data_IF_605666444021
#
_entry.id   IF_605666444021
#
_cell.length_a   1.000
_cell.length_b   1.000
_cell.length_c   1.000
_cell.angle_alpha   90.00
_cell.angle_beta   90.00
_cell.angle_gamma   90.00
#
_symmetry.space_group_name_H-M   'P 1'
#
loop_
_entity.id
_entity.type
_entity.pdbx_description
1 polymer ?
#
# COMPACT_ATOMS: atom_id res chain seq x y z
N UNK A 1 18.62 8.37 -22.30
CA UNK A 1 17.29 8.49 -21.57
C UNK A 1 16.93 9.43 -21.05
N UNK A 2 16.14 10.36 -21.11
CA UNK A 2 15.70 11.37 -20.15
C UNK A 2 13.90 10.50 -19.50
N UNK A 3 14.46 10.71 -18.40
CA UNK A 3 12.83 10.21 -17.40
C UNK A 3 12.16 11.56 -17.36
N UNK A 4 11.05 10.52 -17.27
CA UNK A 4 9.58 11.77 -17.17
C UNK A 4 8.68 11.43 -16.06
N UNK A 5 8.34 12.66 -15.73
CA UNK A 5 7.57 12.61 -14.48
C UNK A 5 5.98 11.80 -14.66
N UNK A 6 5.54 11.35 -13.94
CA UNK A 6 4.43 10.12 -14.16
C UNK A 6 3.03 11.25 -13.72
N UNK A 7 1.83 11.58 -14.44
CA UNK A 7 0.60 12.18 -13.97
C UNK A 7 -0.43 11.35 -13.18
N UNK A 8 -0.07 11.05 -11.77
CA UNK A 8 -1.47 10.15 -11.57
C UNK A 8 -2.37 10.33 -11.89
N UNK A 9 -3.10 11.56 -11.81
CA UNK A 9 -4.57 11.93 -11.79
C UNK A 9 -4.65 11.21 -13.57
N UNK A 10 -3.99 11.78 -14.82
CA UNK A 10 -3.85 11.43 -15.45
C UNK A 10 -3.92 9.50 -16.01
N UNK A 11 -2.66 9.09 -15.11
CA UNK A 11 -2.92 7.54 -15.33
C UNK A 11 -4.24 6.88 -14.85
N UNK A 12 -4.64 6.99 -13.09
CA UNK A 12 -6.01 6.91 -12.53
C UNK A 12 -6.97 7.23 -13.80
N UNK A 13 -7.57 8.07 -14.65
CA UNK A 13 -8.03 8.48 -15.56
C UNK A 13 -8.13 7.56 -16.59
N UNK A 14 -6.85 6.79 -16.92
CA UNK A 14 -6.78 5.55 -18.23
C UNK A 14 -7.41 4.90 -18.04
N UNK A 15 -8.28 4.20 -16.62
CA UNK A 15 -8.62 2.85 -16.44
C UNK A 15 -9.62 2.94 -15.30
N UNK A 16 -10.74 2.19 -15.58
CA UNK A 16 -11.99 1.72 -14.24
C UNK A 16 -11.81 1.00 -13.47
N UNK A 17 -11.04 -0.21 -13.91
CA UNK A 17 -10.98 -2.09 -12.73
C UNK A 17 -10.75 -1.13 -11.86
N UNK A 18 -11.46 -1.73 -10.89
CA UNK A 18 -11.48 -1.97 -9.65
C UNK A 18 -10.34 -3.11 -9.30
N UNK A 19 -9.74 -2.84 -8.00
CA UNK A 19 -8.62 -3.76 -7.21
C UNK A 19 -7.69 -4.16 -8.38
N UNK A 20 -7.39 -3.36 -9.48
CA UNK A 20 -6.50 -4.22 -10.92
C UNK A 20 -4.95 -3.03 -10.92
N UNK A 21 -4.09 -3.36 -9.85
CA UNK A 21 -3.16 -2.29 -9.83
C UNK A 21 -2.32 -2.14 -10.83
N UNK A 22 -1.82 -0.71 -11.36
CA UNK A 22 -1.47 -0.82 -12.14
C UNK A 22 0.40 -0.30 -11.72
N UNK A 23 1.45 -0.65 -12.43
CA UNK A 23 2.65 0.06 -12.27
C UNK A 23 2.54 1.67 -13.35
N UNK A 24 2.82 2.57 -12.47
CA UNK A 24 2.94 3.27 -12.95
C UNK A 24 4.70 4.02 -13.51
N UNK A 25 5.72 3.69 -11.96
CA UNK A 25 7.03 4.06 -12.35
C UNK A 25 7.69 3.21 -11.10
N UNK A 26 8.92 3.31 -11.43
CA UNK A 26 9.51 2.47 -10.29
C UNK A 26 10.66 3.04 -9.97
N UNK A 27 11.10 2.77 -8.55
CA UNK A 27 12.12 3.49 -7.88
C UNK A 27 13.27 2.37 -7.32
N UNK A 28 14.53 2.67 -7.17
CA UNK A 28 14.94 0.62 -6.98
C UNK A 28 15.15 -0.54 -7.54
N UNK A 29 14.31 -1.40 -6.27
CA UNK A 29 13.82 -2.74 -6.81
C UNK A 29 12.08 -2.06 -6.74
N UNK A 30 11.40 -1.07 -6.18
CA UNK A 30 10.12 -1.07 -5.66
C UNK A 30 9.80 -0.80 -7.69
N UNK A 31 7.73 -1.15 -7.18
CA UNK A 31 7.12 -0.42 -7.76
C UNK A 31 6.19 0.25 -7.38
N UNK A 32 5.45 1.45 -8.21
CA UNK A 32 5.44 2.26 -7.80
C UNK A 32 3.42 1.99 -8.60
N UNK A 33 2.39 1.62 -8.01
CA UNK A 33 1.44 1.09 -8.49
C UNK A 33 0.18 2.37 -8.01
N UNK A 34 -0.46 2.24 -8.99
CA UNK A 34 -1.89 2.75 -8.45
C UNK A 34 -2.98 1.83 -8.40
N UNK A 35 -4.44 2.26 -8.23
CA UNK A 35 -5.27 1.17 -8.31
C UNK A 35 -6.82 2.16 -7.70
N UNK A 36 -7.97 1.55 -8.16
CA UNK A 36 -9.14 2.26 -8.03
C UNK A 36 -9.70 0.81 -6.79
N UNK A 37 -10.06 1.49 -5.71
CA UNK A 37 -10.71 0.70 -4.77
C UNK A 37 -12.03 0.73 -4.54
N UNK A 38 -12.57 0.18 -4.11
CA UNK A 38 -14.12 0.30 -3.43
C UNK A 38 -14.52 -0.47 -1.72
N UNK A 39 -15.03 -0.08 -1.06
CA UNK A 39 -15.39 -0.22 0.14
C UNK A 39 -14.00 -1.13 1.04
N UNK A 40 -14.54 -2.18 1.88
CA UNK A 40 -12.71 -2.69 2.88
C UNK A 40 -12.14 -3.50 1.87
N UNK A 41 -11.29 -3.75 2.03
CA UNK A 41 -9.76 -4.58 1.61
C UNK A 41 -8.86 -5.29 3.14
N UNK A 42 -9.52 -6.55 2.59
CA UNK A 42 -8.63 -7.49 3.59
C UNK A 42 -6.90 -7.11 3.35
N UNK A 43 -6.42 -6.61 3.78
CA UNK A 43 -4.67 -6.73 3.54
C UNK A 43 -3.83 -8.21 4.25
N UNK A 44 -3.14 -8.97 3.66
CA UNK A 44 -2.07 -9.73 4.81
C UNK A 44 -0.94 -8.87 5.09
N UNK A 45 -0.73 -8.98 6.07
CA UNK A 45 1.17 -8.66 6.33
C UNK A 45 2.26 -9.28 5.75
N UNK A 46 2.75 -9.03 5.15
CA UNK A 46 3.69 -9.52 4.17
C UNK A 46 5.27 -9.88 5.13
N UNK A 47 6.02 -11.07 5.36
CA UNK A 47 7.07 -11.46 5.77
C UNK A 47 8.39 -10.33 5.90
N UNK A 48 8.54 -9.89 4.22
CA UNK A 48 9.95 -9.64 3.65
C UNK A 48 9.70 -8.20 3.17
N UNK A 49 8.66 -7.71 3.07
CA UNK A 49 8.57 -6.06 2.57
C UNK A 49 7.25 -5.39 3.23
N UNK A 50 7.33 -4.46 3.69
CA UNK A 50 6.83 -3.20 4.10
C UNK A 50 5.77 -2.68 2.75
N UNK A 51 4.73 -2.16 3.12
CA UNK A 51 3.96 -2.19 2.28
C UNK A 51 3.38 -0.60 2.53
N UNK A 52 3.30 0.48 1.03
CA UNK A 52 2.85 2.10 1.59
C UNK A 52 1.50 2.20 0.36
N UNK A 53 0.99 3.08 1.50
CA UNK A 53 -0.50 3.34 0.82
C UNK A 53 -0.58 4.69 1.14
N UNK A 54 -1.05 5.12 -0.14
CA UNK A 54 -1.50 6.85 0.34
C UNK A 54 -2.79 7.12 -0.54
N UNK A 55 -4.15 7.21 -0.17
CA UNK A 55 -5.41 7.36 -0.68
C UNK A 55 -4.90 8.86 -1.41
N UNK A 56 -5.47 8.88 -2.57
CA UNK A 56 -5.85 10.16 -3.20
C UNK A 56 -6.96 10.51 -3.40
N UNK A 57 -8.03 9.75 -3.11
CA UNK A 57 -9.33 10.23 -3.31
C UNK A 57 -10.25 9.46 -2.37
N UNK A 58 -11.29 10.21 -1.93
CA UNK A 58 -12.48 8.71 -1.15
C UNK A 58 -11.75 8.04 0.25
N UNK A 59 -12.13 7.19 0.27
CA UNK A 59 -11.63 6.24 1.67
C UNK A 59 -11.45 5.25 0.98
N UNK A 60 -10.33 4.68 2.00
CA UNK A 60 -10.22 3.60 1.72
C UNK A 60 -9.59 2.63 2.94
N UNK A 61 -10.60 1.34 3.74
CA UNK A 61 -10.85 0.80 4.78
C UNK A 61 -9.90 -0.33 4.85
N UNK A 62 -8.85 -0.49 5.48
CA UNK A 62 -7.83 -2.13 5.30
C UNK A 62 -8.07 -2.64 6.28
N UNK A 63 -8.46 -3.79 6.44
CA UNK A 63 -8.30 -4.73 7.75
C UNK A 63 -7.31 -5.63 7.41
N UNK A 64 -6.29 -5.22 8.23
CA UNK A 64 -5.07 -5.90 8.30
C UNK A 64 -4.92 -7.55 8.94
N UNK A 65 -4.36 -8.28 8.65
CA UNK A 65 -4.83 -9.94 9.33
C UNK A 65 -3.08 -10.18 9.38
N UNK A 66 -2.99 -10.77 11.04
CA UNK A 66 -1.47 -10.93 11.17
C UNK A 66 -1.36 -12.39 10.84
N UNK A 67 -0.55 -12.98 11.01
CA UNK A 67 -0.09 -14.77 10.87
C UNK A 67 -0.83 -15.25 11.99
N UNK A 68 -0.95 -15.05 13.17
CA UNK A 68 -2.45 -15.18 14.51
C UNK A 68 -3.36 -15.45 14.13
N UNK A 69 -3.94 -14.54 12.97
CA UNK A 69 -5.26 -14.25 12.62
C UNK A 69 -6.20 -13.10 13.12
N UNK A 70 -5.09 -12.00 13.86
CA UNK A 70 -5.54 -11.27 14.47
C UNK A 70 -5.87 -10.34 13.09
N UNK A 71 -6.99 -9.38 13.35
CA UNK A 71 -7.70 -7.95 12.39
C UNK A 71 -7.49 -6.70 13.11
N UNK A 72 -7.39 -5.90 12.43
CA UNK A 72 -7.31 -4.58 12.69
C UNK A 72 -7.56 -4.11 11.67
N UNK A 73 -9.05 -3.26 11.72
CA UNK A 73 -9.38 -1.82 10.62
C UNK A 73 -8.39 -0.61 10.51
N UNK A 74 -8.19 -0.07 9.77
CA UNK A 74 -7.85 1.13 9.39
C UNK A 74 -8.18 1.58 8.58
N UNK A 75 -8.64 3.13 8.84
CA UNK A 75 -9.30 4.05 8.09
C UNK A 75 -8.87 4.96 7.36
N UNK A 76 -8.35 5.07 5.84
CA UNK A 76 -7.67 5.90 5.30
C UNK A 76 -8.43 6.42 4.71
N UNK A 77 -8.27 7.93 4.49
CA UNK A 77 -8.98 9.19 3.97
C UNK A 77 -8.00 10.05 3.04
N UNK A 78 -8.87 10.90 1.91
CA UNK A 78 -8.01 11.37 0.95
C UNK A 78 -6.48 12.17 1.81
N UNK A 79 -5.46 11.91 1.56
CA UNK A 79 -3.89 12.39 1.21
C UNK A 79 -3.53 11.54 2.60
N UNK A 80 -4.10 10.45 3.02
CA UNK A 80 -3.77 9.49 4.33
C UNK A 80 -2.78 8.96 3.99
N UNK A 81 -1.64 8.96 4.80
CA UNK A 81 -0.58 7.81 4.09
C UNK A 81 -0.58 7.05 5.17
N UNK A 82 -0.19 5.73 5.26
CA UNK A 82 -0.13 4.51 6.17
C UNK A 82 1.02 3.67 5.64
N UNK A 83 1.84 2.82 6.48
CA UNK A 83 2.54 2.02 6.11
C UNK A 83 2.33 0.72 6.79
N UNK A 84 2.10 -0.34 6.13
CA UNK A 84 1.72 -1.40 6.67
C UNK A 84 3.24 -2.44 6.95
N UNK A 85 4.13 -2.08 8.19
CA UNK A 85 5.25 -2.55 8.22
C UNK A 85 5.15 -4.35 7.96
N UNK A 86 6.07 -4.98 7.97
CA UNK A 86 6.58 -6.24 7.49
C UNK A 86 6.62 -7.08 8.85
N UNK A 87 5.76 -8.15 8.73
CA UNK A 87 5.68 -9.21 10.05
C UNK A 87 6.85 -9.30 10.13
N UNK A 88 7.74 -9.23 11.64
CA UNK A 88 8.79 -9.67 12.18
C UNK A 88 9.09 -11.00 12.32
N UNK A 89 9.89 -11.72 11.88
CA UNK A 89 10.18 -13.23 12.17
C UNK A 89 10.54 -13.06 13.82
N UNK A 90 9.96 -14.06 14.58
CA UNK A 90 10.56 -14.72 15.48
C UNK A 90 11.94 -14.75 16.13
N UNK A 91 12.57 -15.19 14.88
CA UNK A 91 14.11 -14.98 15.08
C UNK A 91 14.80 -14.00 14.69
N UNK A 92 14.24 -13.03 13.90
CA UNK A 92 14.86 -11.82 14.01
C UNK A 92 13.90 -10.33 14.93
N UNK A 93 14.54 -10.16 15.94
CA UNK A 93 13.86 -9.21 17.09
C UNK A 93 14.03 -7.82 16.45
N UNK A 94 12.67 -7.05 16.36
CA UNK A 94 12.50 -5.51 15.92
C UNK A 94 13.81 -4.90 16.34
N UNK A 95 13.75 -3.81 15.88
CA UNK A 95 14.74 -2.92 16.27
C UNK A 95 13.76 -2.31 16.86
N UNK A 96 14.44 -1.64 18.45
CA UNK A 96 13.35 -0.95 19.06
C UNK A 96 13.74 0.42 19.04
N UNK A 97 13.15 1.42 19.26
CA UNK A 97 12.95 2.62 18.78
C UNK A 97 13.68 2.85 17.49
N UNK A 98 13.41 2.23 16.14
CA UNK A 98 13.35 2.66 15.03
C UNK A 98 12.05 3.15 14.50
N UNK A 99 12.46 4.74 14.44
CA UNK A 99 11.36 5.40 14.39
C UNK A 99 11.08 6.18 13.09
#
# INVERSE_FOLDING_TARGET
MTAKPVSLTGALASFNDIYSPRIVTRMNDYDVKIAHTRGEHVWHVHADTDEFFLVLDGQFDIALRDADGNETTVVLRKDDIFVVPREPSTSRPRRAARS
#
